data_IF_897497766609
#
_entry.id   IF_897497766609
#
_cell.length_a   1.000
_cell.length_b   1.000
_cell.length_c   1.000
_cell.angle_alpha   90.00
_cell.angle_beta   90.00
_cell.angle_gamma   90.00
#
_symmetry.space_group_name_H-M   'P 1'
#
loop_
_entity.id
_entity.type
_entity.pdbx_description
1 polymer ?
#
# COMPACT_ATOMS: atom_id res chain seq x y z
N UNK A 1 -11.32 -1.64 31.98
CA UNK A 1 -9.67 -2.25 31.81
C UNK A 1 -9.45 -3.50 33.00
N UNK A 2 -9.70 -4.93 32.17
CA UNK A 2 -9.69 -6.02 33.12
C UNK A 2 -8.51 -6.46 32.98
N UNK A 3 -7.78 -7.31 34.68
CA UNK A 3 -6.88 -7.89 34.90
C UNK A 3 -6.99 -9.55 35.02
N UNK A 4 -6.87 -10.71 34.42
CA UNK A 4 -7.19 -12.04 34.26
C UNK A 4 -5.70 -12.64 34.21
N UNK A 5 -5.73 -14.12 34.62
CA UNK A 5 -4.90 -15.16 34.84
C UNK A 5 -5.36 -16.04 33.75
N UNK A 6 -4.72 -16.49 32.63
CA UNK A 6 -4.41 -17.01 31.71
C UNK A 6 -4.49 -18.88 32.39
N UNK A 7 -4.97 -20.06 31.93
CA UNK A 7 -5.04 -21.30 32.58
C UNK A 7 -4.38 -22.02 31.58
N UNK A 8 -3.74 -21.63 30.55
CA UNK A 8 -3.10 -22.26 29.37
C UNK A 8 -2.04 -21.53 28.80
N UNK A 9 -0.72 -21.74 27.91
CA UNK A 9 0.06 -21.08 27.13
C UNK A 9 -0.60 -20.70 26.06
N UNK A 10 -1.06 -19.94 24.95
CA UNK A 10 -0.91 -19.98 23.99
C UNK A 10 0.31 -19.75 23.33
N UNK A 11 0.13 -20.35 21.89
CA UNK A 11 1.36 -20.50 21.16
C UNK A 11 1.12 -20.20 19.80
N UNK A 12 -0.06 -19.89 19.47
CA UNK A 12 -0.64 -19.72 17.87
C UNK A 12 -1.80 -20.44 17.21
N UNK A 13 -1.71 -20.60 16.32
CA UNK A 13 -2.67 -21.10 14.80
C UNK A 13 -1.56 -22.55 14.44
N UNK A 14 -2.64 -23.45 14.58
CA UNK A 14 -2.01 -24.79 13.31
C UNK A 14 -2.28 -24.59 12.31
N UNK A 15 -1.26 -24.36 11.48
CA UNK A 15 -1.12 -24.12 9.55
C UNK A 15 -1.49 -25.14 9.10
N UNK A 16 -2.42 -26.33 9.40
CA UNK A 16 -2.49 -27.33 8.30
C UNK A 16 -2.73 -28.53 9.70
N UNK A 17 -3.13 -29.62 9.54
CA UNK A 17 -3.67 -30.90 10.29
C UNK A 17 -2.27 -31.48 10.16
N UNK A 18 -1.81 -32.06 10.92
CA UNK A 18 -0.86 -32.90 11.33
C UNK A 18 -1.44 -34.43 12.05
N UNK A 19 -0.39 -35.35 11.55
CA UNK A 19 -0.96 -36.51 12.23
C UNK A 19 0.00 -36.34 13.36
N UNK A 20 -0.65 -37.75 14.50
CA UNK A 20 -0.01 -38.11 15.67
C UNK A 20 1.21 -38.61 15.31
N UNK A 21 2.77 -37.97 16.34
CA UNK A 21 4.16 -38.24 16.25
C UNK A 21 4.18 -37.20 15.04
N UNK A 22 3.88 -36.45 14.30
CA UNK A 22 3.97 -35.66 13.21
C UNK A 22 4.46 -34.05 13.74
N UNK A 23 5.63 -33.47 13.40
CA UNK A 23 5.21 -31.99 13.63
C UNK A 23 4.68 -31.35 13.00
N UNK A 24 4.01 -30.33 13.28
CA UNK A 24 3.07 -29.64 12.85
C UNK A 24 3.53 -27.77 13.06
N UNK A 25 3.33 -27.36 11.86
CA UNK A 25 3.63 -25.82 11.93
C UNK A 25 2.43 -24.70 12.62
N UNK A 26 2.93 -24.02 13.50
CA UNK A 26 2.52 -22.86 14.01
C UNK A 26 2.49 -21.98 13.61
N UNK A 27 1.63 -20.82 13.25
CA UNK A 27 1.35 -19.46 12.89
C UNK A 27 1.38 -18.87 14.80
N UNK A 28 2.43 -17.77 15.07
CA UNK A 28 2.43 -17.86 16.24
C UNK A 28 1.85 -15.80 15.89
N UNK A 29 2.20 -15.45 15.39
CA UNK A 29 2.03 -14.24 14.60
C UNK A 29 1.40 -13.65 12.97
N UNK A 30 0.53 -13.02 13.37
CA UNK A 30 -0.50 -13.12 11.82
C UNK A 30 -1.45 -11.84 12.70
N UNK A 31 -2.18 -11.84 10.77
CA UNK A 31 -3.26 -11.12 10.47
C UNK A 31 -4.57 -11.83 10.05
N UNK A 32 -5.76 -11.88 10.45
CA UNK A 32 -7.11 -12.67 9.91
C UNK A 32 -7.74 -11.07 9.73
N UNK A 33 -8.30 -10.56 8.84
CA UNK A 33 -9.56 -10.11 8.10
C UNK A 33 -10.57 -10.97 7.63
N UNK A 34 -11.92 -9.87 8.30
CA UNK A 34 -13.13 -10.93 7.94
C UNK A 34 -13.32 -11.14 6.29
N UNK A 35 -13.25 -10.69 5.40
CA UNK A 35 -12.86 -11.45 4.17
C UNK A 35 -12.50 -12.49 3.79
N UNK A 36 -11.75 -13.19 4.86
CA UNK A 36 -11.21 -14.24 5.00
C UNK A 36 -12.12 -15.66 5.08
N UNK A 37 -13.09 -15.22 5.65
CA UNK A 37 -14.44 -15.74 6.10
C UNK A 37 -14.00 -16.73 7.20
N UNK A 38 -14.07 -18.24 6.50
CA UNK A 38 -13.98 -19.41 7.73
C UNK A 38 -12.40 -19.11 8.26
N UNK A 39 -11.11 -18.87 8.03
CA UNK A 39 -10.18 -18.81 8.45
C UNK A 39 -10.19 -17.66 9.54
N UNK A 40 -10.52 -15.79 9.14
CA UNK A 40 -11.02 -15.21 10.32
C UNK A 40 -11.91 -15.95 11.53
N UNK A 41 -13.05 -16.43 11.19
CA UNK A 41 -13.77 -16.99 12.22
C UNK A 41 -12.92 -18.16 13.04
N UNK A 42 -12.43 -18.65 12.51
CA UNK A 42 -11.15 -19.91 13.37
C UNK A 42 -10.42 -19.26 14.58
N UNK A 43 -9.70 -18.08 13.78
CA UNK A 43 -8.80 -17.40 14.56
C UNK A 43 -9.44 -16.53 15.86
N UNK A 44 -10.15 -15.74 15.45
CA UNK A 44 -11.27 -14.92 16.45
C UNK A 44 -11.88 -15.71 17.52
N UNK A 45 -12.40 -16.88 17.26
CA UNK A 45 -12.60 -17.55 18.85
C UNK A 45 -11.84 -17.78 19.79
N UNK A 46 -10.72 -17.66 19.46
CA UNK A 46 -8.84 -17.74 20.30
C UNK A 46 -10.02 -16.63 21.60
N UNK A 47 -10.18 -15.55 21.14
CA UNK A 47 -10.43 -15.01 21.87
C UNK A 47 -12.03 -15.06 23.57
N UNK A 48 -12.63 -16.45 22.70
CA UNK A 48 -13.28 -17.16 24.13
C UNK A 48 -12.94 -17.06 24.88
N UNK A 49 -11.62 -17.85 24.91
CA UNK A 49 -11.56 -18.98 26.00
C UNK A 49 -10.95 -17.10 27.13
N UNK A 50 -10.59 -16.02 26.75
CA UNK A 50 -10.30 -14.81 27.35
C UNK A 50 -11.44 -14.34 27.84
N UNK A 51 -12.23 -13.99 26.87
CA UNK A 51 -13.48 -12.92 27.36
C UNK A 51 -14.37 -14.21 28.67
N UNK A 52 -14.28 -15.37 28.37
CA UNK A 52 -15.43 -15.98 29.25
C UNK A 52 -14.60 -16.20 30.57
N UNK A 53 -13.51 -15.42 31.01
CA UNK A 53 -12.79 -15.20 32.15
C UNK A 53 -12.61 -13.53 32.82
N UNK A 54 -14.27 -12.66 32.28
CA UNK A 54 -14.47 -11.42 32.79
C UNK A 54 -15.26 -11.68 33.39
N UNK A 55 -14.85 -10.82 34.64
CA UNK A 55 -16.60 -10.73 35.06
C UNK A 55 -17.69 -10.13 34.39
N UNK A 56 -17.51 -9.49 32.97
CA UNK A 56 -18.88 -8.89 32.29
C UNK A 56 -18.76 -9.53 31.17
N UNK A 57 -20.17 -10.18 30.90
CA UNK A 57 -19.87 -10.96 29.54
C UNK A 57 -20.54 -9.70 28.55
N UNK A 58 -19.87 -10.07 27.52
CA UNK A 58 -20.03 -9.45 25.48
C UNK A 58 -20.40 -10.48 25.18
N UNK A 59 -21.47 -9.75 24.38
CA UNK A 59 -22.05 -10.06 23.24
C UNK A 59 -20.85 -10.24 22.27
N UNK A 60 -20.63 -11.20 21.23
CA UNK A 60 -19.39 -10.87 20.74
C UNK A 60 -19.80 -10.13 19.19
N UNK A 61 -21.08 -9.77 19.36
CA UNK A 61 -21.79 -8.60 17.92
C UNK A 61 -21.50 -7.18 18.42
N UNK A 62 -21.47 -6.77 19.78
CA UNK A 62 -21.01 -5.96 20.64
C UNK A 62 -19.59 -5.44 21.18
N UNK A 63 -18.88 -6.22 20.91
CA UNK A 63 -17.16 -5.99 20.41
C UNK A 63 -17.16 -5.12 19.18
N UNK A 64 -16.29 -3.91 19.30
CA UNK A 64 -16.16 -3.36 18.43
C UNK A 64 -14.44 -3.62 18.87
N UNK A 65 -13.30 -3.06 19.98
CA UNK A 65 -12.55 -3.23 20.20
C UNK A 65 -11.87 -4.19 21.15
N UNK A 66 -11.30 -4.74 20.85
CA UNK A 66 -10.45 -5.84 22.09
C UNK A 66 -8.65 -5.31 21.91
N UNK A 67 -8.39 -5.14 22.99
CA UNK A 67 -6.92 -5.05 23.64
C UNK A 67 -6.88 -6.21 24.78
N UNK A 68 -5.38 -7.11 24.35
CA UNK A 68 -5.37 -7.97 25.13
C UNK A 68 -3.69 -8.11 25.16
N UNK A 69 -2.77 -7.86 26.87
CA UNK A 69 -1.48 -8.02 26.37
C UNK A 69 -1.40 -8.98 27.30
N UNK A 70 -0.29 -10.14 27.30
CA UNK A 70 -0.26 -11.27 27.85
C UNK A 70 1.45 -11.56 28.38
N UNK A 71 1.59 -11.21 29.69
CA UNK A 71 2.72 -11.50 30.03
C UNK A 71 3.03 -12.98 30.16
N UNK A 72 4.42 -13.60 30.47
CA UNK A 72 5.65 -14.54 30.42
C UNK A 72 4.71 -15.02 31.46
N UNK A 73 4.35 -14.68 32.51
CA UNK A 73 3.60 -15.34 33.80
C UNK A 73 2.04 -15.96 33.47
N UNK A 74 1.59 -15.38 32.47
CA UNK A 74 0.35 -15.73 31.56
C UNK A 74 -1.21 -14.72 32.55
N UNK A 75 -0.01 -13.26 33.30
CA UNK A 75 -1.18 -12.79 33.93
C UNK A 75 -1.31 -11.26 32.40
N UNK A 76 -2.88 -11.68 32.17
CA UNK A 76 -3.55 -10.61 31.02
C UNK A 76 -4.07 -9.51 31.31
N UNK A 77 -3.77 -8.75 30.66
CA UNK A 77 -4.66 -7.02 31.10
C UNK A 77 -5.23 -7.34 29.80
N UNK A 78 -6.66 -6.79 30.06
CA UNK A 78 -7.72 -7.00 28.63
C UNK A 78 -8.23 -5.22 28.70
N UNK A 79 -8.71 -5.00 27.35
CA UNK A 79 -9.39 -3.93 27.05
C UNK A 79 -10.70 -4.06 26.47
N UNK A 80 -11.54 -3.94 26.53
CA UNK A 80 -13.03 -3.89 25.80
C UNK A 80 -13.51 -3.03 25.48
N UNK A 81 -13.78 -2.79 24.43
CA UNK A 81 -14.63 -1.04 23.77
C UNK A 81 -14.19 0.16 24.83
N UNK A 82 -13.08 0.32 24.75
CA UNK A 82 -12.50 1.41 26.03
C UNK A 82 -11.38 2.12 25.57
N UNK A 83 -10.61 1.71 24.14
CA UNK A 83 -9.39 1.98 23.66
C UNK A 83 -9.75 3.32 22.52
N UNK A 84 -9.48 4.21 22.61
CA UNK A 84 -9.44 5.05 21.24
C UNK A 84 -8.17 4.45 20.70
N UNK A 85 -8.79 4.84 18.80
CA UNK A 85 -7.79 3.88 18.32
C UNK A 85 -7.55 5.72 17.24
N UNK A 86 -6.54 5.52 17.33
CA UNK A 86 -5.74 6.99 16.20
C UNK A 86 -5.13 6.54 15.21
N UNK A 87 -5.34 7.22 13.86
CA UNK A 87 -4.68 6.67 13.12
C UNK A 87 -3.26 7.74 11.94
N UNK A 88 -2.57 7.76 11.98
CA UNK A 88 -1.69 8.63 11.24
C UNK A 88 -1.78 8.25 10.08
N UNK A 89 -2.41 9.17 8.96
CA UNK A 89 -2.27 8.91 7.66
C UNK A 89 -2.02 9.51 6.73
N UNK A 90 -1.38 9.55 5.58
CA UNK A 90 -1.25 10.34 4.33
C UNK A 90 -2.51 10.19 3.79
N UNK A 91 -2.44 11.58 3.37
CA UNK A 91 -3.82 12.27 2.33
C UNK A 91 -2.94 12.93 0.91
N UNK A 92 -4.33 12.34 0.36
CA UNK A 92 -4.40 13.39 -0.94
C UNK A 92 -4.10 14.56 -1.85
N UNK A 93 -5.44 15.44 -0.24
CA UNK A 93 -5.72 16.62 0.17
C UNK A 93 -3.85 17.35 -0.04
N UNK A 94 -3.10 18.43 -0.66
CA UNK A 94 -2.02 18.80 -0.88
C UNK A 94 -1.88 20.13 0.44
N UNK A 95 -3.39 20.84 0.75
CA UNK A 95 -3.50 21.53 2.04
C UNK A 95 -3.55 21.09 3.21
N UNK A 96 -3.70 19.26 3.32
CA UNK A 96 -4.26 19.00 4.90
C UNK A 96 -5.43 19.29 5.02
N UNK A 97 -5.74 18.85 6.08
CA UNK A 97 -7.27 19.15 6.59
C UNK A 97 -7.08 20.24 8.13
N UNK A 98 -8.17 21.09 7.74
CA UNK A 98 -8.55 21.60 9.52
C UNK A 98 -9.20 20.82 10.13
N UNK A 99 -9.04 21.02 11.60
CA UNK A 99 -9.06 20.31 12.80
C UNK A 99 -10.95 20.33 12.46
N UNK A 100 -11.88 19.38 12.94
CA UNK A 100 -12.99 19.21 12.81
C UNK A 100 -13.43 18.67 11.07
N UNK A 101 -12.57 19.12 10.33
CA UNK A 101 -13.20 18.68 8.62
C UNK A 101 -13.43 17.10 8.77
N UNK A 102 -14.38 16.41 8.26
CA UNK A 102 -14.55 15.27 7.72
C UNK A 102 -13.67 14.58 6.68
N UNK A 103 -12.92 13.30 6.52
CA UNK A 103 -11.82 12.91 6.26
C UNK A 103 -12.45 11.81 5.49
N UNK A 104 -12.93 11.94 4.04
CA UNK A 104 -13.40 10.82 3.24
C UNK A 104 -12.51 9.46 2.82
N UNK A 105 -12.84 8.24 2.94
CA UNK A 105 -11.99 7.46 2.09
C UNK A 105 -11.07 7.65 0.78
N UNK A 106 -11.69 8.54 0.23
CA UNK A 106 -10.85 9.22 -1.32
C UNK A 106 -9.69 10.09 -1.13
N UNK A 107 -9.82 10.42 0.12
CA UNK A 107 -8.73 11.67 0.76
C UNK A 107 -7.41 10.93 0.95
N UNK A 108 -8.08 9.33 1.67
CA UNK A 108 -6.88 8.80 2.15
C UNK A 108 -5.67 7.68 1.42
N UNK A 109 -4.39 8.41 1.47
CA UNK A 109 -3.52 7.48 0.22
C UNK A 109 -3.09 5.97 0.80
N UNK A 110 -2.90 6.51 2.11
CA UNK A 110 -2.18 5.12 3.11
C UNK A 110 -2.18 5.80 4.89
N UNK A 111 -2.15 4.41 5.08
CA UNK A 111 -2.36 4.38 6.73
C UNK A 111 -1.11 4.45 7.14
N UNK A 112 -0.17 5.34 8.03
CA UNK A 112 1.20 5.34 8.01
C UNK A 112 1.33 4.34 9.82
N UNK A 113 0.36 4.82 10.31
CA UNK A 113 0.49 4.18 12.06
C UNK A 113 -0.95 4.12 12.51
N UNK A 114 -0.90 3.06 13.47
CA UNK A 114 -2.49 2.87 14.30
C UNK A 114 -2.08 3.04 15.56
N UNK A 115 -1.80 3.83 17.07
CA UNK A 115 -1.82 3.84 17.62
C UNK A 115 -3.19 3.52 18.50
N UNK A 116 -3.17 2.54 19.93
CA UNK A 116 -4.21 2.05 20.50
C UNK A 116 -3.65 3.65 21.91
N UNK A 117 -4.72 4.39 21.77
CA UNK A 117 -4.10 5.34 22.98
C UNK A 117 -4.35 4.62 24.21
N UNK A 118 -3.39 4.95 25.21
CA UNK A 118 -3.48 4.68 26.54
C UNK A 118 -3.02 3.53 27.34
N UNK A 119 -2.96 2.19 25.94
CA UNK A 119 -2.10 1.36 25.66
C UNK A 119 -0.47 0.64 24.99
N UNK A 120 0.25 0.13 26.12
CA UNK A 120 1.49 -0.30 25.33
C UNK A 120 1.95 -1.67 25.08
N UNK A 121 2.45 -2.29 24.43
CA UNK A 121 3.00 -3.23 23.92
C UNK A 121 4.51 -3.29 24.15
N UNK A 122 4.44 -4.36 25.41
CA UNK A 122 5.84 -4.01 26.19
C UNK A 122 6.56 -5.39 25.08
N UNK A 123 8.04 -5.27 24.77
CA UNK A 123 8.74 -6.10 23.58
C UNK A 123 8.49 -7.72 24.01
N UNK A 124 8.45 -7.70 25.18
CA UNK A 124 8.51 -9.33 26.29
C UNK A 124 6.84 -9.85 26.59
N UNK A 125 6.50 -9.03 26.13
CA UNK A 125 4.46 -9.33 26.17
C UNK A 125 3.91 -9.78 25.10
N UNK A 126 3.10 -10.99 24.78
CA UNK A 126 2.23 -11.10 23.60
C UNK A 126 1.40 -10.48 24.19
N UNK A 127 0.54 -10.58 22.80
CA UNK A 127 -0.61 -9.60 22.57
C UNK A 127 -1.54 -10.48 21.32
N UNK A 128 -3.14 -10.11 21.58
CA UNK A 128 -4.34 -10.06 20.82
C UNK A 128 -4.66 -8.64 20.56
N UNK A 129 -5.10 -8.39 19.15
CA UNK A 129 -5.89 -7.04 18.96
C UNK A 129 -7.82 -7.43 17.89
N UNK A 130 -7.90 -6.98 18.25
CA UNK A 130 -9.77 -6.88 17.37
C UNK A 130 -10.20 -5.44 17.60
N UNK A 131 -10.15 -5.27 16.17
CA UNK A 131 -10.57 -3.49 15.70
C UNK A 131 -11.68 -3.75 14.60
N UNK A 132 -13.02 -3.51 14.91
CA UNK A 132 -14.12 -3.29 13.95
C UNK A 132 -13.44 -1.77 12.70
N UNK A 133 -13.83 -2.17 11.62
CA UNK A 133 -14.11 -1.03 10.85
C UNK A 133 -15.30 -1.26 10.11
N UNK A 134 -16.26 0.01 10.30
CA UNK A 134 -17.95 -0.66 9.98
C UNK A 134 -17.97 -1.67 10.07
N UNK A 135 -18.19 -2.11 8.90
CA UNK A 135 -18.67 -3.76 8.92
C UNK A 135 -17.85 -4.95 8.42
N UNK A 136 -16.61 -4.49 8.60
CA UNK A 136 -15.32 -5.57 8.70
C UNK A 136 -14.52 -5.58 10.30
N UNK A 137 -13.66 -6.40 10.06
CA UNK A 137 -13.03 -6.41 11.62
C UNK A 137 -12.00 -7.23 10.92
N UNK A 138 -10.64 -6.85 11.90
CA UNK A 138 -9.27 -7.10 12.08
C UNK A 138 -8.70 -7.90 13.09
N UNK A 139 -8.46 -9.00 13.55
CA UNK A 139 -7.68 -9.93 14.08
C UNK A 139 -6.30 -9.93 14.31
N UNK A 140 -5.13 -9.39 14.69
CA UNK A 140 -4.26 -9.36 14.66
C UNK A 140 -3.66 -10.07 16.58
N UNK A 141 -2.56 -10.62 16.01
CA UNK A 141 -2.30 -11.56 17.59
C UNK A 141 -0.46 -11.81 17.15
N UNK A 142 0.28 -11.71 17.96
CA UNK A 142 1.80 -11.97 18.23
C UNK A 142 1.77 -12.67 19.69
N UNK A 143 2.21 -14.22 19.76
CA UNK A 143 2.41 -15.34 20.45
C UNK A 143 3.80 -15.36 21.04
N UNK A 144 4.77 -14.49 20.00
CA UNK A 144 6.06 -15.20 20.08
C UNK A 144 6.86 -14.69 21.39
N UNK A 145 6.46 -13.78 22.20
CA UNK A 145 7.47 -13.65 23.87
C UNK A 145 7.06 -14.74 24.47
N UNK A 146 5.79 -15.42 24.46
CA UNK A 146 5.57 -16.37 25.31
C UNK A 146 6.00 -17.35 24.93
N UNK A 147 6.49 -17.95 23.97
CA UNK A 147 7.38 -19.22 23.38
C UNK A 147 8.97 -18.86 23.47
N UNK A 148 9.19 -18.12 24.21
CA UNK A 148 10.33 -17.98 24.82
C UNK A 148 10.99 -18.97 25.60
N UNK A 149 12.51 -19.52 25.25
CA UNK A 149 12.99 -20.78 25.83
C UNK A 149 13.99 -19.92 26.31
N UNK A 150 14.68 -20.39 27.54
CA UNK A 150 15.94 -20.11 28.20
C UNK A 150 17.26 -19.73 26.92
N UNK A 151 16.93 -20.20 26.00
CA UNK A 151 18.20 -20.06 24.61
C UNK A 151 17.85 -19.28 23.67
N UNK A 152 16.74 -19.34 23.78
CA UNK A 152 15.81 -18.38 22.81
C UNK A 152 14.59 -17.21 23.20
N UNK A 153 14.98 -16.18 23.33
CA UNK A 153 14.20 -14.95 23.58
C UNK A 153 13.42 -14.69 21.96
N UNK A 154 12.06 -14.12 21.82
CA UNK A 154 11.96 -14.11 20.81
C UNK A 154 10.48 -12.42 21.38
N UNK A 155 11.13 -11.92 21.34
CA UNK A 155 10.81 -10.03 21.63
C UNK A 155 10.11 -9.97 20.70
N UNK A 156 9.03 -8.57 20.86
CA UNK A 156 8.82 -8.28 19.74
C UNK A 156 10.01 -7.47 19.07
N UNK A 157 10.15 -7.22 18.08
CA UNK A 157 11.32 -6.55 17.25
C UNK A 157 10.69 -5.74 16.44
N UNK A 158 9.75 -5.13 15.99
CA UNK A 158 9.08 -4.44 15.33
C UNK A 158 7.89 -3.52 15.53
N UNK A 159 7.59 -2.27 14.78
CA UNK A 159 6.49 -1.51 15.05
C UNK A 159 4.98 -1.99 15.15
N UNK A 160 4.85 -2.41 16.51
CA UNK A 160 3.06 -3.07 16.54
C UNK A 160 2.11 -1.81 15.71
N UNK A 161 2.15 -0.44 16.07
CA UNK A 161 1.67 0.55 15.40
C UNK A 161 1.80 0.81 14.01
N UNK A 162 2.80 -0.18 13.27
CA UNK A 162 2.70 0.08 11.85
C UNK A 162 2.16 -1.18 11.14
N UNK A 163 2.07 -2.64 12.21
CA UNK A 163 1.89 -3.55 11.85
C UNK A 163 0.16 -3.53 11.81
N UNK A 164 -0.32 -2.86 13.24
CA UNK A 164 -1.81 -2.78 13.19
C UNK A 164 -2.31 -1.96 11.86
N UNK A 165 -1.39 -1.11 11.27
CA UNK A 165 -2.07 -0.06 9.99
C UNK A 165 -2.32 -0.71 8.69
N UNK A 166 -1.13 -1.94 8.72
CA UNK A 166 -1.15 -3.20 7.76
C UNK A 166 -2.25 -3.74 7.89
N UNK A 167 -3.18 -4.29 9.07
CA UNK A 167 -4.30 -4.90 8.36
C UNK A 167 -5.55 -3.92 8.65
N UNK A 168 -5.43 -2.96 9.16
CA UNK A 168 -6.35 -1.89 8.99
C UNK A 168 -6.04 -1.25 7.79
N UNK A 169 -5.33 -1.12 6.92
CA UNK A 169 -5.27 -0.84 5.45
C UNK A 169 -6.23 -1.35 4.14
N UNK A 170 -5.65 -3.13 4.94
CA UNK A 170 -6.58 -3.93 4.12
C UNK A 170 -8.01 -3.91 4.42
N UNK A 171 -8.69 -4.05 5.69
CA UNK A 171 -10.13 -3.68 5.44
C UNK A 171 -10.73 -2.56 5.09
N UNK A 172 -9.72 -1.14 5.11
CA UNK A 172 -10.48 0.00 4.61
C UNK A 172 -10.07 -0.16 2.91
N UNK A 173 -9.57 -0.66 2.13
CA UNK A 173 -9.49 -0.78 0.89
C UNK A 173 -9.33 -2.13 0.28
N UNK A 174 -10.82 -2.68 1.10
CA UNK A 174 -10.56 -4.26 0.50
C UNK A 174 -11.07 -4.49 -0.78
N UNK A 175 -11.36 -4.04 -1.10
CA UNK A 175 -11.99 -4.01 -2.89
C UNK A 175 -10.44 -4.02 -3.83
N UNK A 176 -9.88 -3.48 -3.13
CA UNK A 176 -7.80 -3.26 -4.17
C UNK A 176 -6.93 -4.13 -3.72
N UNK A 177 -7.16 -4.10 -2.43
CA UNK A 177 -6.43 -5.17 -1.10
C UNK A 177 -6.67 -7.00 -1.63
N UNK A 178 -8.38 -7.33 -2.20
CA UNK A 178 -8.18 -8.80 -2.34
C UNK A 178 -8.49 -9.08 -3.81
N UNK A 179 -7.84 -8.18 -4.40
CA UNK A 179 -7.16 -8.45 -5.75
C UNK A 179 -6.40 -9.56 -6.01
N UNK A 180 -6.41 -10.89 -6.62
CA UNK A 180 -5.85 -11.89 -6.65
C UNK A 180 -4.77 -11.62 -7.60
N UNK A 181 -3.60 -12.21 -7.64
CA UNK A 181 -2.46 -12.39 -8.57
C UNK A 181 -2.57 -11.73 -9.72
N UNK A 182 -3.58 -12.92 -10.32
CA UNK A 182 -4.50 -13.42 -11.34
C UNK A 182 -4.84 -11.90 -12.28
N UNK A 183 -5.70 -11.62 -11.01
CA UNK A 183 -6.39 -10.32 -11.50
C UNK A 183 -5.59 -9.19 -11.84
N UNK A 184 -4.12 -8.84 -10.99
CA UNK A 184 -3.18 -8.10 -10.78
C UNK A 184 -2.54 -8.02 -11.85
N UNK A 185 -2.33 -9.43 -12.98
CA UNK A 185 -1.86 -9.44 -14.00
C UNK A 185 -2.91 -9.11 -15.49
N UNK A 186 -4.29 -8.91 -15.52
CA UNK A 186 -4.77 -9.02 -16.09
C UNK A 186 -4.86 -7.27 -15.92
N UNK A 187 -4.76 -6.44 -14.93
CA UNK A 187 -5.14 -4.82 -14.18
C UNK A 187 -3.64 -4.47 -15.29
N UNK A 188 -2.29 -4.93 -15.45
CA UNK A 188 -1.57 -4.58 -15.66
C UNK A 188 -1.21 -4.65 -16.96
N UNK A 189 -1.71 -5.65 -17.72
CA UNK A 189 -1.62 -6.36 -18.70
C UNK A 189 -2.41 -5.45 -19.78
N UNK A 190 -3.49 -4.46 -19.08
CA UNK A 190 -4.78 -4.08 -19.75
C UNK A 190 -3.85 -2.62 -20.35
N UNK A 191 -2.22 -2.25 -19.65
CA UNK A 191 -1.50 -0.90 -19.65
C UNK A 191 -2.20 0.13 -18.92
N UNK A 192 -2.64 -0.20 -17.66
CA UNK A 192 -3.25 0.46 -16.71
C UNK A 192 -2.93 0.26 -14.98
N UNK A 193 -2.93 1.42 -14.44
CA UNK A 193 -2.61 1.05 -12.84
C UNK A 193 -3.31 1.57 -12.04
N UNK A 194 -3.46 1.60 -10.86
CA UNK A 194 -4.29 2.08 -9.75
C UNK A 194 -3.43 3.65 -9.49
N UNK A 195 -3.26 4.17 -10.00
CA UNK A 195 -2.09 5.13 -9.77
C UNK A 195 -2.60 5.85 -8.40
N UNK A 196 -1.85 6.25 -8.04
CA UNK A 196 -2.37 7.16 -6.46
C UNK A 196 -3.11 8.69 -6.65
N UNK A 197 -2.61 9.20 -8.27
CA UNK A 197 -3.49 10.71 -8.35
C UNK A 197 -4.99 10.39 -8.45
N UNK A 198 -5.07 9.14 -8.74
CA UNK A 198 -6.92 8.93 -8.92
C UNK A 198 -7.26 8.53 -7.57
N UNK A 199 -8.54 9.21 -7.24
CA UNK A 199 -9.23 8.47 -5.90
C UNK A 199 -9.69 7.09 -6.14
N UNK A 200 -9.91 6.63 -4.41
CA UNK A 200 -9.85 5.09 -4.17
C UNK A 200 -11.28 5.06 -5.11
N UNK A 201 -12.28 5.95 -5.08
CA UNK A 201 -13.40 4.81 -6.31
C UNK A 201 -12.98 5.26 -7.69
N UNK A 202 -12.58 5.83 -8.32
CA UNK A 202 -12.23 5.80 -9.51
C UNK A 202 -10.65 4.37 -9.66
N UNK A 203 -10.37 3.62 -8.42
CA UNK A 203 -9.32 3.08 -8.93
C UNK A 203 -10.24 1.68 -8.86
N UNK A 204 -11.15 1.45 -7.83
CA UNK A 204 -12.20 0.34 -7.97
C UNK A 204 -12.64 0.33 -9.35
N UNK A 205 -13.01 1.20 -9.72
CA UNK A 205 -14.14 1.03 -11.43
C UNK A 205 -13.45 1.15 -12.04
N UNK A 206 -12.23 1.45 -12.63
CA UNK A 206 -11.05 1.04 -12.88
C UNK A 206 -11.03 -0.45 -13.25
N UNK A 207 -10.43 -0.71 -12.42
CA UNK A 207 -9.99 -2.22 -11.83
C UNK A 207 -11.55 -2.82 -12.01
N UNK A 208 -12.66 -2.94 -11.45
CA UNK A 208 -13.72 -3.97 -12.11
C UNK A 208 -13.88 -3.81 -13.40
N UNK A 209 -13.66 -2.33 -14.00
CA UNK A 209 -14.08 -2.77 -15.47
C UNK A 209 -12.83 -3.69 -15.99
N UNK A 210 -11.96 -3.24 -16.04
CA UNK A 210 -10.63 -4.35 -16.56
C UNK A 210 -10.94 -5.37 -16.52
N UNK A 211 -11.47 -6.30 -15.14
CA UNK A 211 -11.66 -7.91 -14.86
C UNK A 211 -12.63 -7.93 -15.33
N UNK A 212 -13.62 -7.57 -15.73
CA UNK A 212 -15.40 -7.73 -16.32
C UNK A 212 -15.17 -7.36 -17.94
N UNK A 213 -13.80 -6.77 -18.18
CA UNK A 213 -14.11 -6.57 -19.90
C UNK A 213 -14.98 -5.80 -20.10
N UNK A 214 -15.39 -4.39 -19.75
CA UNK A 214 -16.10 -3.53 -19.84
C UNK A 214 -15.51 -2.89 -20.39
N UNK A 215 -15.81 -1.89 -21.39
CA UNK A 215 -15.48 -0.46 -21.58
C UNK A 215 -15.31 0.63 -20.51
N UNK A 216 -14.18 1.09 -20.41
CA UNK A 216 -13.69 1.73 -19.29
C UNK A 216 -13.26 3.44 -19.96
N UNK A 217 -13.20 3.77 -21.75
CA UNK A 217 -13.27 4.99 -22.08
C UNK A 217 -13.44 6.29 -21.78
N UNK A 218 -15.22 6.05 -21.06
CA UNK A 218 -15.21 7.06 -20.46
C UNK A 218 -14.91 7.56 -19.19
N UNK A 219 -14.37 6.58 -18.45
CA UNK A 219 -13.60 6.78 -17.35
C UNK A 219 -12.41 7.22 -17.37
N UNK A 220 -11.52 6.73 -18.40
CA UNK A 220 -10.46 7.86 -18.85
C UNK A 220 -10.55 8.96 -19.00
N UNK A 221 -12.01 9.50 -19.77
CA UNK A 221 -11.91 10.82 -20.26
C UNK A 221 -12.06 11.66 -18.96
N UNK A 222 -12.84 11.14 -18.10
CA UNK A 222 -13.32 11.80 -16.89
C UNK A 222 -12.20 12.20 -15.77
N UNK A 223 -11.31 10.96 -15.69
CA UNK A 223 -10.00 11.19 -15.27
C UNK A 223 -8.94 12.64 -15.55
N UNK A 224 -9.23 12.36 -17.31
CA UNK A 224 -8.07 13.57 -18.02
C UNK A 224 -8.94 14.72 -18.02
N UNK A 225 -10.21 14.47 -17.61
CA UNK A 225 -11.01 15.86 -17.70
C UNK A 225 -10.39 16.54 -15.69
N UNK A 226 -10.61 15.57 -15.08
CA UNK A 226 -9.72 15.99 -14.06
C UNK A 226 -8.44 16.55 -13.79
N UNK A 227 -7.98 15.67 -13.78
CA UNK A 227 -6.35 16.31 -14.53
C UNK A 227 -5.78 17.37 -14.98
N UNK A 228 -7.20 17.47 -15.64
CA UNK A 228 -6.47 18.92 -16.80
C UNK A 228 -7.38 19.83 -15.91
N UNK A 229 -7.95 20.15 -15.21
CA UNK A 229 -8.42 20.78 -14.50
C UNK A 229 -7.66 21.28 -13.42
N UNK A 230 -7.13 20.10 -12.73
CA UNK A 230 -6.24 20.33 -11.52
C UNK A 230 -4.71 20.44 -12.02
N UNK A 231 -4.71 19.96 -12.91
CA UNK A 231 -3.39 20.29 -13.49
C UNK A 231 -2.03 21.76 -12.82
N UNK A 232 -2.62 22.97 -13.01
CA UNK A 232 -1.97 23.83 -12.42
C UNK A 232 -1.31 23.75 -10.81
N UNK A 233 -2.54 23.04 -10.34
CA UNK A 233 -2.49 22.60 -8.58
C UNK A 233 -1.46 21.21 -8.65
N UNK A 234 -1.69 20.61 -9.29
CA UNK A 234 -0.85 19.10 -9.71
C UNK A 234 0.47 19.71 -9.57
N UNK A 235 0.92 20.48 -10.32
CA UNK A 235 2.49 20.91 -10.72
C UNK A 235 2.84 21.49 -9.84
N UNK A 236 1.86 22.25 -9.56
CA UNK A 236 2.43 23.52 -8.02
C UNK A 236 2.95 22.70 -6.96
N UNK A 237 1.80 21.28 -6.55
CA UNK A 237 2.48 20.67 -5.22
C UNK A 237 3.12 19.38 -5.33
N UNK A 238 3.63 19.50 -6.48
CA UNK A 238 4.98 18.40 -7.10
C UNK A 238 6.15 18.89 -6.64
N UNK A 239 6.28 20.28 -7.24
CA UNK A 239 7.61 21.07 -6.86
C UNK A 239 7.59 22.10 -5.27
N UNK A 240 6.64 22.45 -5.22
CA UNK A 240 6.71 23.25 -4.07
C UNK A 240 6.81 22.58 -3.06
N UNK A 241 8.51 22.79 -1.86
CA UNK A 241 9.05 22.39 -1.35
C UNK A 241 9.28 20.87 -1.44
N UNK A 242 9.34 20.32 -2.81
CA UNK A 242 10.27 18.66 -2.88
C UNK A 242 11.74 19.28 -3.17
N UNK A 243 12.01 17.60 -3.12
CA UNK A 243 13.67 17.76 -2.99
C UNK A 243 14.47 18.02 -3.94
N UNK A 244 15.97 18.99 -4.10
CA UNK A 244 16.63 19.42 -4.99
C UNK A 244 16.80 18.83 -6.31
N UNK A 245 16.48 17.68 -6.38
CA UNK A 245 16.77 16.86 -6.91
C UNK A 245 15.64 16.62 -7.94
N UNK A 246 14.06 17.10 -8.34
CA UNK A 246 13.14 16.84 -8.69
C UNK A 246 13.05 18.52 -9.33
N UNK A 247 13.53 19.13 -8.86
CA UNK A 247 13.45 20.82 -9.37
C UNK A 247 13.64 21.41 -10.84
N UNK A 248 14.77 19.95 -11.11
CA UNK A 248 15.54 19.66 -12.25
C UNK A 248 14.95 19.50 -13.45
N UNK A 249 13.55 18.60 -13.51
CA UNK A 249 12.29 18.00 -14.11
C UNK A 249 11.56 19.42 -14.49
N UNK A 250 11.29 19.89 -13.72
CA UNK A 250 10.34 20.66 -13.67
C UNK A 250 10.09 21.46 -15.17
N UNK A 251 10.58 22.66 -15.72
CA UNK A 251 10.53 22.70 -16.86
C UNK A 251 10.22 22.38 -18.55
N UNK A 252 10.84 21.04 -17.84
CA UNK A 252 10.24 19.62 -19.30
C UNK A 252 9.17 19.07 -19.24
N UNK A 253 8.64 18.83 -17.63
CA UNK A 253 6.88 18.38 -17.34
C UNK A 253 6.10 19.64 -17.85
N UNK A 254 6.43 20.84 -17.44
CA UNK A 254 5.11 21.91 -17.25
C UNK A 254 5.37 21.75 -19.36
N UNK A 255 6.63 21.91 -20.20
CA UNK A 255 6.09 21.85 -21.35
C UNK A 255 5.65 20.80 -22.27
N UNK A 256 5.99 19.58 -21.34
CA UNK A 256 4.70 18.17 -21.71
C UNK A 256 3.56 18.71 -21.28
N UNK A 257 3.47 18.84 -20.08
CA UNK A 257 1.75 19.64 -19.74
C UNK A 257 0.84 20.33 -20.63
N UNK A 258 2.02 21.50 -21.60
CA UNK A 258 0.91 22.39 -21.96
C UNK A 258 0.64 21.80 -23.59
N UNK A 259 1.62 20.46 -23.91
CA UNK A 259 1.40 20.18 -25.24
C UNK A 259 0.39 19.37 -24.92
N UNK A 260 0.01 18.58 -23.86
CA UNK A 260 -1.09 17.24 -23.13
C UNK A 260 -2.69 18.45 -23.11
N UNK A 261 -2.04 19.81 -22.33
CA UNK A 261 -3.44 20.79 -22.34
C UNK A 261 -4.24 21.18 -23.79
N UNK A 262 -3.12 20.84 -24.83
CA UNK A 262 -3.54 21.58 -26.30
C UNK A 262 -3.77 20.53 -27.25
N UNK A 263 -3.68 19.04 -26.34
CA UNK A 263 -4.23 17.93 -27.43
C UNK A 263 -2.93 16.97 -28.25
N UNK A 264 -2.22 18.15 -28.29
CA UNK A 264 -0.43 17.37 -28.81
C UNK A 264 -0.07 16.55 -27.70
N UNK A 265 -0.73 15.37 -27.98
CA UNK A 265 -0.91 13.60 -27.24
C UNK A 265 1.26 13.36 -27.42
N UNK A 266 0.97 13.53 -28.67
CA UNK A 266 2.50 12.77 -29.13
C UNK A 266 3.34 13.71 -28.61
N UNK A 267 3.70 15.07 -28.99
CA UNK A 267 4.60 15.57 -28.81
C UNK A 267 5.09 15.71 -27.13
N UNK A 268 3.80 15.83 -25.52
CA UNK A 268 3.66 15.59 -25.17
C UNK A 268 4.42 13.83 -24.39
N UNK A 269 4.05 12.87 -25.03
CA UNK A 269 4.68 11.35 -24.74
C UNK A 269 6.67 11.34 -25.05
N UNK A 270 6.25 11.76 -26.08
CA UNK A 270 8.23 12.27 -26.43
C UNK A 270 8.91 13.02 -25.47
N UNK A 271 7.90 14.46 -24.83
CA UNK A 271 8.88 14.57 -23.80
C UNK A 271 8.88 14.40 -22.29
N UNK A 272 7.65 13.89 -22.00
CA UNK A 272 7.76 13.08 -20.92
C UNK A 272 8.45 11.39 -20.66
N UNK A 273 8.31 10.72 -21.51
CA UNK A 273 8.17 9.30 -21.10
C UNK A 273 9.98 9.41 -21.08
N UNK A 274 10.69 9.96 -21.58
CA UNK A 274 12.68 9.71 -21.35
C UNK A 274 12.68 10.47 -19.61
N UNK A 275 11.80 11.37 -19.32
CA UNK A 275 12.00 12.20 -18.26
C UNK A 275 11.91 11.72 -17.14
N UNK A 276 10.81 10.38 -17.09
CA UNK A 276 10.28 9.46 -16.36
C UNK A 276 11.58 8.89 -15.95
N UNK A 277 12.15 7.84 -16.58
CA UNK A 277 13.25 7.33 -16.37
C UNK A 277 14.35 8.14 -16.39
N UNK A 278 14.98 9.38 -16.45
CA UNK A 278 16.09 10.45 -15.75
C UNK A 278 15.60 10.49 -14.31
N UNK A 279 14.30 10.68 -13.82
CA UNK A 279 14.00 10.92 -12.40
C UNK A 279 14.10 9.71 -11.61
N UNK A 280 13.81 8.29 -11.93
CA UNK A 280 13.96 7.04 -11.62
C UNK A 280 15.10 6.87 -11.85
N UNK A 281 16.61 6.98 -11.85
CA UNK A 281 17.67 7.16 -12.30
C UNK A 281 18.61 8.10 -11.10
N UNK A 282 17.47 9.58 -11.21
CA UNK A 282 18.56 10.31 -10.26
C UNK A 282 18.32 10.09 -8.55
N UNK A 283 16.67 9.14 -8.53
CA UNK A 283 16.37 8.74 -7.08
C UNK A 283 17.42 7.54 -6.95
N UNK A 284 17.68 6.36 -7.79
CA UNK A 284 18.26 5.29 -8.00
C UNK A 284 19.97 5.72 -7.02
N UNK A 285 20.71 7.15 -8.29
CA UNK A 285 21.84 7.10 -8.14
C UNK A 285 22.11 7.87 -6.16
N UNK A 286 20.68 8.81 -6.04
CA UNK A 286 20.95 9.27 -4.74
C UNK A 286 21.13 8.34 -3.23
N UNK A 287 20.32 7.03 -3.73
CA UNK A 287 20.49 6.02 -3.02
C UNK A 287 21.70 5.04 -2.77
N UNK A 288 22.16 5.04 -4.32
CA UNK A 288 23.45 4.25 -4.16
C UNK A 288 24.39 4.86 -4.58
N UNK A 289 25.18 5.09 -4.23
CA UNK A 289 26.52 6.37 -4.32
C UNK A 289 27.83 5.53 -5.09
N UNK A 290 27.44 4.62 -4.71
CA UNK A 290 28.56 3.86 -5.88
C UNK A 290 28.30 2.53 -6.46
N UNK A 291 27.36 2.76 -6.72
CA UNK A 291 26.95 1.82 -7.68
C UNK A 291 26.68 2.96 -9.29
N UNK A 292 27.58 2.30 -10.35
CA UNK A 292 27.62 2.85 -11.88
C UNK A 292 26.25 2.28 -12.04
N UNK A 293 25.03 2.57 -11.87
CA UNK A 293 23.62 2.33 -12.53
C UNK A 293 23.52 2.97 -14.26
N UNK A 294 23.42 1.80 -14.33
CA UNK A 294 23.21 1.62 -16.07
C UNK A 294 21.41 1.20 -16.71
N UNK A 295 21.22 -0.43 -15.92
CA UNK A 295 20.80 -0.92 -16.60
C UNK A 295 18.98 0.03 -15.97
N UNK A 296 17.96 -0.59 -17.12
CA UNK A 296 16.31 -0.14 -16.62
C UNK A 296 15.37 -0.97 -15.66
N UNK A 297 16.34 -2.18 -15.35
CA UNK A 297 15.67 -3.10 -14.27
C UNK A 297 15.56 -2.64 -13.38
N UNK A 298 17.11 -2.77 -12.97
CA UNK A 298 17.90 -2.20 -11.79
C UNK A 298 17.45 -0.60 -11.09
N UNK A 299 16.90 -0.28 -12.04
CA UNK A 299 15.98 1.53 -11.92
C UNK A 299 14.64 0.97 -11.55
N UNK A 300 14.05 0.00 -12.23
CA UNK A 300 12.46 -0.41 -11.89
C UNK A 300 12.63 -1.19 -10.11
N UNK A 301 13.56 -2.03 -10.16
CA UNK A 301 13.57 -2.67 -8.35
C UNK A 301 14.07 -1.56 -7.24
N UNK A 302 14.74 -1.06 -7.99
CA UNK A 302 14.72 -0.02 -6.96
C UNK A 302 13.91 0.41 -6.30
N UNK A 303 12.61 1.30 -6.79
CA UNK A 303 11.65 2.01 -6.32
C UNK A 303 11.07 0.52 -5.21
N UNK A 304 10.53 -0.45 -6.00
CA UNK A 304 10.06 -1.64 -5.17
C UNK A 304 10.41 -1.37 -3.38
N UNK A 305 11.80 -2.12 -3.90
CA UNK A 305 12.63 -2.46 -2.51
C UNK A 305 12.87 -1.25 -1.58
N UNK A 306 12.79 -0.17 -2.55
CA UNK A 306 13.29 1.30 -1.73
C UNK A 306 11.45 1.71 -0.61
N UNK A 307 10.24 1.21 -1.42
CA UNK A 307 9.40 1.63 -0.53
C UNK A 307 9.18 0.54 -0.01
N UNK A 308 9.25 -1.32 -0.12
CA UNK A 308 8.63 -1.63 0.77
C UNK A 308 10.19 -2.22 1.93
N UNK A 309 11.33 -1.34 1.29
CA UNK A 309 12.26 -1.70 3.24
C UNK A 309 11.41 -0.99 4.19
N UNK A 310 10.67 0.37 3.85
CA UNK A 310 10.66 1.54 4.54
C UNK A 310 9.29 1.54 4.71
N UNK A 311 8.49 0.55 4.12
CA UNK A 311 7.17 0.83 4.77
C UNK A 311 6.80 -1.22 4.63
N UNK A 312 5.82 -1.13 5.35
CA UNK A 312 5.03 -2.53 5.23
C UNK A 312 4.22 -2.56 3.83
N UNK A 313 4.54 -3.71 3.23
CA UNK A 313 4.23 -3.43 1.80
C UNK A 313 3.04 -3.56 1.09
N UNK A 314 2.03 -2.48 1.85
CA UNK A 314 0.12 -2.36 2.34
C UNK A 314 0.57 -0.87 1.98
N UNK A 315 0.57 -0.75 1.13
CA UNK A 315 -0.14 1.18 0.65
C UNK A 315 -0.76 1.11 -0.14
N UNK A 316 -2.07 1.96 -0.52
CA UNK A 316 -2.03 2.65 -1.80
C UNK A 316 -1.49 2.54 -3.15
N UNK A 317 0.19 2.50 -2.87
CA UNK A 317 0.41 2.83 -3.95
C UNK A 317 1.39 1.57 -4.36
N UNK A 318 1.33 0.22 -4.07
CA UNK A 318 1.13 -0.82 -4.74
C UNK A 318 2.65 -1.26 -5.25
N UNK A 319 3.81 -0.91 -4.29
CA UNK A 319 4.76 -0.87 -4.90
C UNK A 319 5.45 -1.91 -5.79
N UNK A 320 4.75 -3.09 -5.49
CA UNK A 320 5.43 -4.44 -6.17
C UNK A 320 4.73 -4.51 -7.53
N UNK A 321 3.25 -4.32 -7.53
CA UNK A 321 2.97 -4.14 -8.66
C UNK A 321 2.94 -3.07 -9.46
N UNK A 322 3.24 -1.63 -8.75
CA UNK A 322 3.79 -0.85 -9.67
C UNK A 322 5.78 -1.14 -10.53
N UNK A 323 6.35 -1.80 -10.05
CA UNK A 323 7.51 -2.12 -10.32
C UNK A 323 7.12 -3.14 -11.33
N UNK A 324 6.51 -4.49 -11.28
CA UNK A 324 5.89 -5.02 -12.52
C UNK A 324 5.34 -4.07 -13.50
N UNK A 325 4.25 -3.18 -12.98
CA UNK A 325 3.70 -2.17 -14.24
C UNK A 325 5.10 -1.73 -15.17
N UNK A 326 5.59 -0.97 -14.42
CA UNK A 326 6.78 -0.49 -15.32
C UNK A 326 7.65 -1.12 -15.78
N UNK A 327 7.96 -2.95 -15.59
CA UNK A 327 9.01 -3.60 -16.47
C UNK A 327 8.56 -4.03 -17.43
N UNK A 328 7.19 -4.08 -17.36
CA UNK A 328 6.14 -4.66 -18.29
C UNK A 328 5.45 -4.25 -19.52
N UNK A 329 5.16 -3.23 -18.77
CA UNK A 329 4.39 -1.73 -20.12
C UNK A 329 5.31 -0.92 -19.75
N UNK A 330 5.98 0.18 -19.28
CA UNK A 330 6.52 1.28 -19.54
C UNK A 330 8.40 1.01 -20.16
N UNK A 331 8.17 0.23 -19.51
CA UNK A 331 9.85 -0.64 -20.42
C UNK A 331 9.98 -1.23 -21.34
N UNK A 332 8.71 -2.09 -21.70
CA UNK A 332 8.49 -3.42 -22.57
C UNK A 332 9.34 -2.68 -24.02
N UNK A 333 9.83 -4.01 -24.18
CA UNK A 333 10.92 -4.16 -25.15
C UNK A 333 10.26 -3.53 -26.44
N UNK A 334 11.24 -3.85 -27.49
CA UNK A 334 10.32 -3.27 -29.11
C UNK A 334 10.90 -4.39 -29.72
N UNK A 335 10.62 -4.76 -31.13
CA UNK A 335 10.64 -5.23 -32.16
C UNK A 335 10.76 -4.66 -33.24
N UNK A 336 12.45 -4.49 -33.66
CA UNK A 336 12.73 -3.63 -35.04
C UNK A 336 12.08 -3.81 -36.58
N UNK A 337 11.46 -5.47 -36.34
CA UNK A 337 10.93 -6.03 -37.79
C UNK A 337 9.54 -6.18 -37.40
N UNK A 338 8.83 -5.23 -36.83
CA UNK A 338 7.15 -5.36 -36.34
C UNK A 338 7.07 -3.90 -36.17
N UNK A 339 5.80 -4.04 -37.13
CA UNK A 339 5.41 -2.24 -37.09
C UNK A 339 4.04 -2.29 -36.48
N UNK A 340 4.04 -3.21 -35.01
CA UNK A 340 2.57 -3.22 -34.31
C UNK A 340 3.60 -3.51 -32.90
N UNK A 341 4.32 -2.53 -32.91
CA UNK A 341 4.87 -2.28 -31.30
C UNK A 341 4.31 -1.63 -30.45
N UNK A 342 4.41 -2.01 -29.29
CA UNK A 342 3.42 -1.63 -28.18
C UNK A 342 3.93 0.00 -27.48
N UNK A 343 3.17 0.71 -27.42
CA UNK A 343 3.60 2.73 -26.56
C UNK A 343 3.95 2.05 -25.45
N UNK A 344 5.67 2.03 -25.38
CA UNK A 344 6.37 1.96 -24.25
C UNK A 344 7.54 2.53 -24.67
N UNK A 345 8.63 3.32 -23.41
CA UNK A 345 9.67 3.97 -23.40
C UNK A 345 10.62 3.62 -24.61
N UNK A 346 11.03 2.44 -24.79
CA UNK A 346 12.12 2.25 -25.87
C UNK A 346 11.52 2.20 -26.95
N UNK A 347 10.19 1.72 -27.40
CA UNK A 347 9.35 2.15 -28.48
C UNK A 347 9.03 3.46 -29.27
N UNK A 348 8.88 4.29 -27.97
CA UNK A 348 9.06 6.03 -28.08
C UNK A 348 10.18 6.55 -28.46
N UNK A 349 11.38 6.04 -28.15
CA UNK A 349 12.78 6.64 -27.69
C UNK A 349 13.31 5.74 -29.14
N UNK A 350 12.86 5.11 -29.80
CA UNK A 350 13.85 4.08 -30.81
C UNK A 350 12.66 4.68 -32.28
N UNK A 351 11.43 5.35 -32.28
CA UNK A 351 10.56 5.82 -33.01
C UNK A 351 10.67 4.67 -33.74
N UNK A 352 9.94 3.67 -33.30
CA UNK A 352 9.88 2.32 -33.58
C UNK A 352 7.87 2.20 -33.54
N UNK A 353 7.06 3.21 -32.94
CA UNK A 353 6.25 3.64 -32.47
C UNK A 353 5.45 4.25 -33.97
N UNK A 354 3.77 3.53 -33.84
CA UNK A 354 3.16 4.43 -35.39
C UNK A 354 2.08 5.64 -34.54
N UNK A 355 2.38 6.57 -35.06
CA UNK A 355 1.44 7.90 -34.41
C UNK A 355 -0.04 8.00 -33.95
N UNK A 356 -0.59 6.56 -34.65
CA UNK A 356 -2.19 6.70 -33.90
C UNK A 356 -2.45 5.81 -32.94
N UNK A 357 -1.33 5.30 -32.89
CA UNK A 357 -0.87 4.42 -31.46
C UNK A 357 -0.88 5.66 -30.00
N UNK A 358 -0.31 6.69 -30.36
CA UNK A 358 -0.01 7.64 -29.00
C UNK A 358 -1.34 8.38 -29.21
N UNK A 359 -2.34 8.46 -27.75
CA UNK A 359 -3.41 8.63 -27.21
C UNK A 359 -3.42 9.67 -26.35
N UNK A 360 -4.47 9.90 -25.89
CA UNK A 360 -5.21 10.91 -24.49
C UNK A 360 -4.38 10.14 -23.23
N UNK A 361 -4.74 8.52 -23.55
CA UNK A 361 -4.59 7.75 -22.13
C UNK A 361 -2.65 7.63 -22.32
N UNK A 362 -2.19 7.02 -23.20
CA UNK A 362 -0.42 6.92 -23.38
C UNK A 362 0.21 8.69 -22.62
N UNK A 363 -0.56 9.24 -23.03
CA UNK A 363 -0.06 11.11 -22.99
C UNK A 363 -0.52 11.06 -20.81
N UNK A 364 -1.56 11.02 -20.63
CA UNK A 364 -2.21 11.18 -19.19
C UNK A 364 -1.31 10.08 -18.63
N UNK A 365 -1.03 8.59 -19.18
CA UNK A 365 -0.22 7.86 -18.39
C UNK A 365 1.24 8.67 -17.78
N UNK A 366 1.61 9.01 -19.06
CA UNK A 366 3.19 9.90 -18.66
C UNK A 366 3.14 10.53 -17.16
N UNK A 367 2.00 11.54 -17.25
CA UNK A 367 1.91 12.07 -16.10
C UNK A 367 2.11 11.56 -14.69
N UNK A 368 0.73 10.05 -14.87
CA UNK A 368 0.24 9.62 -13.43
C UNK A 368 1.43 8.46 -13.03
N UNK A 369 2.45 8.25 -14.20
CA UNK A 369 3.52 7.48 -13.60
C UNK A 369 4.11 8.74 -13.18
N UNK A 370 4.77 9.94 -13.30
CA UNK A 370 5.74 10.67 -12.84
C UNK A 370 4.96 10.72 -11.58
N UNK A 371 3.67 11.38 -11.17
CA UNK A 371 3.01 11.55 -9.92
C UNK A 371 3.34 10.32 -9.18
N UNK A 372 3.03 9.34 -9.42
CA UNK A 372 3.15 7.90 -8.64
C UNK A 372 4.75 7.94 -7.91
N UNK A 373 6.28 8.71 -9.01
CA UNK A 373 6.98 8.04 -8.57
C UNK A 373 7.80 9.38 -7.64
N UNK A 374 7.09 10.32 -8.04
CA UNK A 374 7.15 11.35 -7.13
C UNK A 374 6.44 11.44 -5.61
N UNK A 375 5.67 10.49 -5.43
CA UNK A 375 5.00 10.55 -3.93
C UNK A 375 5.91 9.43 -3.53
N UNK A 376 6.30 8.40 -4.11
CA UNK A 376 7.58 7.60 -3.55
C UNK A 376 8.71 8.08 -2.99
N UNK A 377 9.14 8.88 -3.63
CA UNK A 377 10.39 9.91 -3.73
C UNK A 377 9.99 10.04 -2.17
N UNK A 378 9.11 11.58 -1.96
CA UNK A 378 8.43 11.98 -1.06
C UNK A 378 8.13 11.02 0.26
N UNK A 379 7.57 9.94 0.18
CA UNK A 379 6.96 8.87 0.88
C UNK A 379 8.23 8.50 1.80
N UNK A 380 9.86 8.30 0.75
CA UNK A 380 10.69 7.83 1.17
C UNK A 380 11.63 8.61 2.05
N UNK A 381 11.50 9.56 1.60
CA UNK A 381 12.42 11.08 2.33
C UNK A 381 11.35 11.24 3.86
N UNK A 382 10.22 11.41 3.93
CA UNK A 382 9.57 11.36 5.08
C UNK A 382 10.02 10.42 5.95
N UNK A 383 9.91 8.69 5.82
CA UNK A 383 10.14 7.83 6.47
C UNK A 383 11.32 7.95 7.31
N UNK A 384 12.69 8.24 6.60
CA UNK A 384 13.88 8.74 7.17
C UNK A 384 13.86 9.75 8.09
N UNK A 385 13.33 10.66 8.12
CA UNK A 385 13.91 11.89 9.08
C UNK A 385 12.59 11.56 10.46
N UNK A 386 11.81 10.58 10.66
CA UNK A 386 11.71 10.00 11.57
C UNK A 386 11.99 8.74 12.22
N UNK A 387 13.19 8.34 11.86
CA UNK A 387 14.47 7.64 12.58
C UNK A 387 15.50 8.47 13.21
#
# INVERSE_FOLDING_TARGET
MYKIKLTERPVGFALGPAKQGEMGGVEFRGIAVQSEGREFLRKIKALNSILSKLPEQYDPFMIKTVVVIINEDLEATVYVNEVEILARIAVNKHEGFTKGEAVRINDILHVQELSVEGVSFPKDSAYLVLLSQDWDRIFYYDYGPLLSDKDVKRDIDYSVNHFLSYGYSRALFYEVYDITEEQWNLVISSGWFPFAYTNYQNQQLLIQHILLSWDYSKLLTEINTDFCADSTRWLTSLFSKSAHSLNKHQGRVERALDFHLSGDYDSAVHLMYPRLESVLRDDFLMHNTVKGGRRQTAISEHIATHITEKSYSVSLYFPEQFCSFLKSIFFQDFDPHSDLNPVSRNSISHGAIAEDLIGMKESLMGFLIFDQICRYIKFSTSVEGNL
#
